data_IF_772444363573
#
_entry.id   IF_772444363573
#
_cell.length_a   1.000
_cell.length_b   1.000
_cell.length_c   1.000
_cell.angle_alpha   90.00
_cell.angle_beta   90.00
_cell.angle_gamma   90.00
#
_symmetry.space_group_name_H-M   'P 1'
#
loop_
_entity.id
_entity.type
_entity.pdbx_description
1 polymer ?
#
# COMPACT_ATOMS: atom_id res chain seq x y z
N UNK A 1 2.09 -59.13 19.03
CA UNK A 1 2.16 -58.49 19.98
C UNK A 1 3.55 -57.41 20.04
N UNK A 2 3.29 -56.31 19.99
CA UNK A 2 4.69 -54.99 20.43
C UNK A 2 4.58 -55.43 21.72
N UNK A 3 6.10 -55.91 21.74
CA UNK A 3 6.52 -55.82 23.26
C UNK A 3 7.49 -54.29 23.29
N UNK A 4 7.59 -54.15 24.78
CA UNK A 4 8.22 -53.08 25.00
C UNK A 4 9.57 -53.02 25.29
N UNK A 5 10.26 -53.22 24.92
CA UNK A 5 11.68 -53.51 24.49
C UNK A 5 12.68 -52.42 24.60
N UNK A 6 13.91 -52.01 24.77
CA UNK A 6 14.90 -51.18 25.30
C UNK A 6 14.90 -50.69 23.61
N UNK A 7 15.00 -51.32 23.13
CA UNK A 7 15.54 -50.30 21.38
C UNK A 7 14.18 -49.69 20.87
N UNK A 8 13.15 -49.72 21.17
CA UNK A 8 11.72 -48.93 21.32
C UNK A 8 11.82 -48.05 22.17
N UNK A 9 11.99 -48.10 22.99
CA UNK A 9 12.59 -46.99 24.31
C UNK A 9 13.05 -45.97 23.98
N UNK A 10 14.32 -46.63 23.20
CA UNK A 10 15.01 -45.51 23.07
C UNK A 10 15.06 -44.68 21.69
N UNK A 11 14.22 -45.75 20.70
CA UNK A 11 13.85 -45.00 19.96
C UNK A 11 12.34 -44.14 20.29
N UNK A 12 11.51 -44.05 21.32
CA UNK A 12 10.90 -43.58 21.15
C UNK A 12 11.27 -42.18 22.21
N UNK A 13 12.18 -42.25 22.68
CA UNK A 13 13.00 -41.26 23.61
C UNK A 13 13.85 -40.24 22.45
N UNK A 14 14.83 -40.75 21.60
CA UNK A 14 15.21 -40.26 20.43
C UNK A 14 14.15 -39.61 19.71
N UNK A 15 13.08 -40.12 19.06
CA UNK A 15 12.17 -38.83 18.09
C UNK A 15 11.30 -38.50 18.99
N UNK A 16 11.38 -38.10 20.35
CA UNK A 16 10.86 -37.01 21.06
C UNK A 16 12.11 -35.82 21.45
N UNK A 17 12.77 -36.11 21.04
CA UNK A 17 14.08 -35.03 21.25
C UNK A 17 14.71 -35.18 22.84
N UNK A 18 14.83 -36.81 23.35
CA UNK A 18 15.35 -37.17 24.37
C UNK A 18 16.51 -37.63 24.20
N UNK A 19 17.14 -38.44 25.29
CA UNK A 19 18.35 -39.15 25.34
C UNK A 19 18.27 -40.84 25.04
N UNK A 20 19.48 -40.94 24.50
CA UNK A 20 19.14 -42.56 24.60
C UNK A 20 19.53 -43.27 25.49
N UNK A 21 20.04 -42.60 26.67
CA UNK A 21 20.16 -42.91 27.65
C UNK A 21 19.17 -42.81 28.97
N UNK A 22 18.92 -43.76 29.38
CA UNK A 22 17.36 -44.44 30.27
C UNK A 22 16.98 -42.82 31.47
N UNK A 23 17.86 -42.77 32.20
CA UNK A 23 18.07 -41.79 33.81
C UNK A 23 18.42 -40.47 33.08
N UNK A 24 18.60 -39.95 32.17
CA UNK A 24 18.63 -38.81 31.70
C UNK A 24 16.75 -38.07 31.11
N UNK A 25 16.12 -39.01 30.81
CA UNK A 25 15.05 -38.73 30.29
C UNK A 25 14.19 -38.13 31.81
N UNK A 26 13.36 -36.89 31.70
CA UNK A 26 12.53 -36.83 32.38
C UNK A 26 11.09 -37.24 32.18
N UNK A 27 10.83 -37.03 30.44
CA UNK A 27 9.50 -37.00 29.75
C UNK A 27 9.67 -38.38 28.98
N UNK A 28 8.39 -38.87 28.48
CA UNK A 28 8.69 -40.72 27.97
C UNK A 28 7.25 -41.04 27.20
N UNK A 29 7.17 -40.73 26.13
CA UNK A 29 6.17 -40.62 25.32
C UNK A 29 5.99 -42.31 24.59
N UNK A 30 5.24 -43.22 24.87
CA UNK A 30 4.71 -44.25 24.90
C UNK A 30 3.48 -44.69 24.32
N UNK A 31 2.31 -43.82 23.57
CA UNK A 31 1.17 -44.13 23.20
C UNK A 31 0.94 -44.33 21.67
N UNK A 32 0.27 -44.72 21.54
CA UNK A 32 -0.22 -46.10 20.29
C UNK A 32 0.37 -46.86 19.62
N UNK A 33 1.28 -47.80 20.93
CA UNK A 33 1.92 -48.98 20.36
C UNK A 33 1.84 -49.95 20.70
N UNK A 34 0.24 -50.18 20.90
CA UNK A 34 -0.47 -51.62 21.31
C UNK A 34 0.41 -52.46 22.51
N UNK A 35 1.00 -52.10 23.43
CA UNK A 35 1.65 -52.57 24.62
C UNK A 35 0.37 -53.29 25.39
N UNK A 36 0.83 -54.68 25.74
CA UNK A 36 -0.18 -55.47 26.93
C UNK A 36 0.64 -55.16 28.24
N UNK A 37 1.94 -54.92 28.07
CA UNK A 37 2.35 -54.98 29.81
C UNK A 37 3.58 -53.47 29.28
N UNK A 38 3.70 -53.09 30.79
CA UNK A 38 5.14 -52.18 31.12
C UNK A 38 6.14 -53.23 31.66
N UNK A 39 7.30 -52.54 30.98
CA UNK A 39 8.47 -53.69 31.02
C UNK A 39 9.52 -52.86 30.74
N UNK A 40 11.04 -52.59 30.92
CA UNK A 40 12.60 -52.05 30.89
C UNK A 40 12.23 -50.75 30.95
N UNK A 41 11.41 -50.65 31.83
CA UNK A 41 11.28 -49.18 32.86
C UNK A 41 12.05 -48.70 34.19
N UNK A 42 12.72 -49.80 34.51
CA UNK A 42 13.54 -49.84 35.72
C UNK A 42 15.02 -48.62 35.65
N UNK A 43 15.58 -48.16 34.74
CA UNK A 43 16.79 -47.38 34.53
C UNK A 43 16.17 -45.93 33.98
N UNK A 44 14.78 -45.45 34.33
CA UNK A 44 14.35 -44.34 34.15
C UNK A 44 13.81 -43.92 35.41
N UNK A 45 14.98 -43.75 36.07
CA UNK A 45 14.61 -43.46 37.51
C UNK A 45 14.04 -41.93 37.93
N UNK A 46 14.36 -40.99 37.01
CA UNK A 46 13.92 -39.87 36.58
C UNK A 46 12.73 -39.35 36.66
N UNK A 47 12.42 -40.13 35.34
CA UNK A 47 10.88 -39.77 34.71
C UNK A 47 9.82 -39.31 35.60
N UNK A 48 9.69 -37.94 35.42
CA UNK A 48 8.14 -37.19 35.83
C UNK A 48 6.77 -37.03 35.32
N UNK A 49 7.20 -37.28 34.11
CA UNK A 49 6.07 -37.91 33.17
C UNK A 49 5.90 -38.72 32.07
N UNK A 50 4.86 -39.53 32.41
CA UNK A 50 4.81 -40.99 31.63
C UNK A 50 3.26 -41.14 30.45
N UNK A 51 3.24 -40.96 29.30
CA UNK A 51 2.44 -41.35 28.61
C UNK A 51 2.34 -42.62 27.86
N UNK A 52 1.23 -42.89 28.12
CA UNK A 52 1.05 -44.57 27.92
C UNK A 52 -0.33 -44.89 27.39
N UNK A 53 -1.15 -43.60 26.83
CA UNK A 53 -2.07 -43.29 26.12
C UNK A 53 -2.89 -44.59 24.81
N UNK A 54 -3.47 -45.13 24.86
CA UNK A 54 -4.15 -45.66 23.39
C UNK A 54 -3.17 -46.98 22.84
N UNK A 55 -3.14 -47.78 24.23
CA UNK A 55 -2.17 -48.61 24.23
C UNK A 55 -3.32 -50.23 24.98
N UNK A 56 -3.13 -51.21 25.52
CA UNK A 56 -3.65 -52.04 25.73
C UNK A 56 -3.47 -53.27 26.65
N UNK A 57 -2.91 -52.02 27.81
CA UNK A 57 -2.18 -52.33 29.39
C UNK A 57 -3.15 -52.76 30.01
N UNK A 58 -3.47 -54.52 30.49
CA UNK A 58 -3.98 -54.79 31.81
C UNK A 58 -4.09 -54.30 33.37
N UNK A 59 -2.69 -53.63 33.58
CA UNK A 59 -2.68 -53.64 34.98
C UNK A 59 -1.55 -52.46 34.94
N UNK A 60 -0.75 -52.05 36.26
CA UNK A 60 0.24 -50.89 36.26
C UNK A 60 1.79 -51.54 36.74
N UNK A 61 1.97 -53.05 36.47
CA UNK A 61 3.17 -53.70 36.85
C UNK A 61 4.15 -53.36 35.91
N UNK A 62 5.64 -53.18 36.43
CA UNK A 62 6.82 -52.33 35.64
C UNK A 62 6.89 -50.74 35.77
N UNK A 63 6.04 -50.23 36.88
CA UNK A 63 6.09 -48.81 37.04
C UNK A 63 6.78 -48.68 38.44
N UNK A 64 7.21 -49.44 39.06
CA UNK A 64 7.79 -49.30 40.73
C UNK A 64 9.02 -48.50 41.12
N UNK A 65 9.77 -48.58 39.34
CA UNK A 65 11.28 -47.76 39.91
C UNK A 65 10.63 -46.05 39.43
N UNK A 66 9.63 -45.91 39.24
CA UNK A 66 9.57 -44.42 38.54
C UNK A 66 8.96 -43.54 39.53
N UNK A 67 9.66 -43.41 40.99
CA UNK A 67 9.42 -42.80 42.29
C UNK A 67 9.71 -41.40 41.85
N UNK A 68 10.24 -40.50 40.98
CA UNK A 68 10.21 -39.27 40.84
C UNK A 68 8.83 -38.86 39.64
N UNK A 69 7.66 -39.79 39.50
CA UNK A 69 6.87 -39.41 38.52
C UNK A 69 5.30 -38.45 39.15
N UNK A 70 5.22 -37.57 38.26
CA UNK A 70 4.49 -36.13 38.84
C UNK A 70 3.18 -36.85 38.05
N UNK A 71 3.15 -37.06 36.36
CA UNK A 71 2.28 -36.99 35.41
C UNK A 71 2.18 -38.10 34.88
N UNK A 72 1.17 -39.03 35.35
CA UNK A 72 0.75 -40.80 34.75
C UNK A 72 -0.43 -40.50 33.66
N UNK A 73 -0.32 -40.84 31.70
CA UNK A 73 -1.42 -40.71 31.43
C UNK A 73 -1.83 -42.02 31.05
N UNK A 74 -2.32 -42.92 31.27
CA UNK A 74 -2.77 -44.00 30.84
C UNK A 74 -4.23 -44.66 30.48
N UNK A 75 -5.22 -43.57 30.02
CA UNK A 75 -6.47 -43.52 29.26
C UNK A 75 -6.40 -44.28 27.89
N UNK A 76 -7.73 -44.75 27.94
CA UNK A 76 -8.32 -45.47 26.63
C UNK A 76 -7.13 -47.02 26.87
N UNK A 77 -6.97 -47.81 27.68
CA UNK A 77 -6.53 -48.79 27.92
C UNK A 77 -7.31 -50.03 28.47
N UNK A 78 -6.98 -51.34 29.03
CA UNK A 78 -7.98 -51.94 29.69
C UNK A 78 -7.52 -52.25 30.97
N UNK A 79 -7.56 -51.39 31.69
CA UNK A 79 -7.17 -51.66 33.18
C UNK A 79 -8.42 -51.50 33.56
N UNK A 80 -8.22 -52.64 35.07
CA UNK A 80 -9.72 -52.39 36.17
C UNK A 80 -9.37 -52.64 37.46
N UNK A 81 -8.30 -52.10 37.92
CA UNK A 81 -8.12 -52.06 39.18
C UNK A 81 -6.44 -51.34 39.68
N UNK A 82 -6.45 -50.95 40.92
CA UNK A 82 -5.12 -50.62 41.58
C UNK A 82 -4.02 -51.47 42.00
N UNK A 83 -4.75 -52.84 42.13
CA UNK A 83 -4.01 -54.14 42.69
C UNK A 83 -2.45 -53.37 42.49
N UNK A 84 -1.99 -53.27 41.36
CA UNK A 84 -0.70 -53.75 41.13
C UNK A 84 -0.10 -52.14 41.05
N UNK A 85 -0.64 -50.95 40.99
CA UNK A 85 0.06 -49.66 41.11
C UNK A 85 0.90 -49.70 42.50
N UNK A 86 2.41 -49.06 42.26
CA UNK A 86 3.06 -49.11 43.24
C UNK A 86 2.64 -47.65 44.21
N UNK A 87 3.06 -47.11 45.25
CA UNK A 87 3.44 -46.29 45.30
C UNK A 87 4.14 -45.35 45.15
N UNK A 88 3.48 -44.15 44.82
CA UNK A 88 4.22 -43.22 44.03
C UNK A 88 3.40 -41.82 44.69
N UNK A 89 4.96 -41.95 45.60
CA UNK A 89 4.92 -40.27 46.64
C UNK A 89 4.48 -38.88 45.87
N UNK A 90 4.91 -38.67 44.38
CA UNK A 90 5.20 -37.95 43.87
C UNK A 90 3.99 -37.30 42.61
N UNK A 91 3.39 -38.15 42.92
CA UNK A 91 2.23 -37.94 41.56
C UNK A 91 1.22 -37.34 42.06
N UNK A 92 1.00 -35.90 40.86
CA UNK A 92 0.14 -35.07 41.15
C UNK A 92 -1.09 -35.49 40.16
N UNK A 93 -0.52 -35.70 39.31
CA UNK A 93 -1.60 -36.15 37.71
C UNK A 93 -1.80 -37.80 37.66
N UNK A 94 -3.17 -38.03 37.77
CA UNK A 94 -3.47 -39.32 36.88
C UNK A 94 -4.71 -39.13 36.03
N UNK A 95 -4.17 -40.00 34.82
CA UNK A 95 -5.85 -39.45 33.88
C UNK A 95 -5.43 -41.64 33.41
N UNK A 96 -6.89 -41.90 33.89
CA UNK A 96 -7.43 -43.67 34.23
C UNK A 96 -8.64 -43.61 33.22
N UNK A 97 -8.83 -42.48 32.51
CA UNK A 97 -10.22 -42.56 31.86
C UNK A 97 -10.32 -43.22 30.69
N UNK A 98 -11.33 -43.85 30.44
CA UNK A 98 -11.79 -44.92 29.37
C UNK A 98 -10.80 -46.34 29.40
N UNK A 99 -11.19 -46.24 30.59
CA UNK A 99 -10.50 -47.98 31.17
C UNK A 99 -11.95 -48.73 32.03
N UNK A 100 -11.93 -49.52 32.64
CA UNK A 100 -12.79 -50.76 33.10
C UNK A 100 -12.55 -51.06 34.59
N UNK A 101 -12.70 -49.32 35.30
CA UNK A 101 -12.61 -49.57 36.53
C UNK A 101 -13.89 -49.70 37.02
N UNK A 102 -14.09 -50.62 38.17
CA UNK A 102 -15.58 -50.62 38.61
C UNK A 102 -15.42 -50.01 39.87
N UNK A 103 -14.59 -49.98 40.63
CA UNK A 103 -14.07 -49.27 42.14
C UNK A 103 -12.92 -48.44 42.29
N UNK A 104 -12.38 -47.81 43.00
CA UNK A 104 -10.99 -46.60 43.16
C UNK A 104 -10.30 -46.91 43.93
N UNK A 105 -10.55 -48.33 45.03
CA UNK A 105 -9.88 -48.77 46.03
C UNK A 105 -8.53 -48.99 45.83
N UNK A 106 -7.55 -48.12 46.47
CA UNK A 106 -6.28 -48.68 46.37
C UNK A 106 -5.60 -47.09 45.93
N UNK A 107 -6.25 -46.08 45.64
CA UNK A 107 -6.05 -45.47 44.60
C UNK A 107 -5.08 -44.29 46.05
N UNK A 108 -5.62 -44.00 46.79
CA UNK A 108 -5.31 -43.46 47.89
C UNK A 108 -3.81 -44.01 49.05
N UNK A 109 -3.78 -44.94 48.55
CA UNK A 109 -2.65 -45.89 49.10
C UNK A 109 -1.43 -45.71 48.26
N UNK A 110 -2.04 -45.73 46.87
CA UNK A 110 -0.65 -46.01 45.73
C UNK A 110 -0.81 -43.95 45.23
N UNK A 111 -1.25 -43.28 45.41
CA UNK A 111 -1.01 -41.93 44.86
C UNK A 111 -1.66 -41.18 46.00
N UNK A 112 -1.00 -40.78 47.05
CA UNK A 112 -0.91 -40.31 48.46
C UNK A 112 -0.97 -38.63 48.36
N UNK A 113 -0.73 -37.83 47.10
CA UNK A 113 -0.13 -36.51 46.65
C UNK A 113 -1.27 -36.10 45.97
N UNK A 114 -2.26 -36.74 45.06
CA UNK A 114 -2.81 -36.39 43.75
C UNK A 114 -3.48 -35.33 44.37
N UNK A 115 -3.12 -34.32 43.15
CA UNK A 115 -4.04 -33.10 42.98
C UNK A 115 -5.10 -33.25 41.91
N UNK A 116 -4.98 -33.80 40.58
CA UNK A 116 -5.79 -33.68 39.55
C UNK A 116 -6.27 -35.74 39.53
N UNK A 117 -7.24 -35.59 39.43
CA UNK A 117 -7.93 -37.51 38.93
C UNK A 117 -8.73 -37.31 37.89
N UNK A 118 -8.59 -37.84 36.65
CA UNK A 118 -9.21 -37.72 35.98
C UNK A 118 -9.60 -39.56 35.74
N UNK A 119 -10.79 -39.81 35.78
CA UNK A 119 -11.44 -41.21 35.78
C UNK A 119 -12.57 -41.20 34.62
N UNK A 120 -13.13 -40.75 33.94
CA UNK A 120 -14.43 -40.52 32.93
C UNK A 120 -14.23 -41.70 32.05
N UNK A 121 -15.22 -42.19 31.92
CA UNK A 121 -15.91 -43.17 30.89
C UNK A 121 -15.17 -44.24 31.36
N UNK A 122 -15.61 -44.59 32.73
CA UNK A 122 -15.06 -46.01 33.55
C UNK A 122 -16.51 -46.92 33.93
N UNK A 123 -16.35 -48.16 34.23
CA UNK A 123 -17.56 -48.48 34.34
C UNK A 123 -17.75 -48.67 36.37
N UNK A 124 -17.17 -47.46 37.07
CA UNK A 124 -17.93 -47.02 38.61
C UNK A 124 -19.41 -47.28 38.61
N UNK A 125 -20.10 -47.97 39.63
CA UNK A 125 -21.31 -48.09 39.60
C UNK A 125 -21.98 -47.18 41.21
N UNK A 126 -21.25 -46.84 42.19
CA UNK A 126 -21.67 -46.37 43.15
C UNK A 126 -20.40 -45.21 43.49
N UNK A 127 -20.98 -44.17 44.16
CA UNK A 127 -20.01 -43.45 45.21
C UNK A 127 -19.66 -43.97 46.02
N UNK A 128 -20.11 -44.94 46.77
CA UNK A 128 -19.18 -45.78 47.63
C UNK A 128 -18.05 -46.61 47.26
N UNK A 129 -17.83 -46.66 45.97
CA UNK A 129 -16.41 -47.46 44.99
C UNK A 129 -15.75 -46.37 45.09
N UNK A 130 -15.75 -44.91 45.24
CA UNK A 130 -15.24 -43.55 44.97
C UNK A 130 -14.71 -43.33 46.73
N UNK A 131 -15.28 -43.99 47.39
CA UNK A 131 -14.68 -43.73 48.92
C UNK A 131 -13.42 -43.36 49.42
N UNK A 132 -12.50 -44.11 48.66
CA UNK A 132 -11.14 -44.22 49.07
C UNK A 132 -10.17 -42.93 48.58
N UNK A 133 -11.04 -42.40 47.54
CA UNK A 133 -10.94 -40.40 47.40
C UNK A 133 -10.71 -39.82 48.47
N UNK A 134 -11.27 -40.31 49.05
CA UNK A 134 -11.18 -39.27 50.69
C UNK A 134 -10.21 -39.06 51.56
N UNK A 135 -9.26 -40.43 51.18
CA UNK A 135 -8.00 -40.45 51.37
C UNK A 135 -6.93 -39.44 50.89
N UNK A 136 -7.20 -38.96 49.96
CA UNK A 136 -6.34 -37.79 49.17
C UNK A 136 -7.07 -36.47 49.60
N UNK A 137 -7.72 -36.10 50.32
CA UNK A 137 -8.98 -35.16 50.67
C UNK A 137 -8.20 -33.57 50.78
N UNK A 138 -6.57 -33.77 51.25
CA UNK A 138 -5.98 -32.43 51.83
C UNK A 138 -5.18 -32.06 50.05
N UNK A 139 -4.90 -32.97 49.13
CA UNK A 139 -4.25 -32.33 48.26
C UNK A 139 -5.08 -32.19 46.85
N UNK A 140 -6.32 -32.99 46.70
CA UNK A 140 -7.50 -33.18 45.44
C UNK A 140 -8.08 -31.72 45.07
N UNK A 141 -7.41 -31.42 44.36
CA UNK A 141 -8.55 -30.37 43.63
C UNK A 141 -9.33 -30.44 42.16
N UNK A 142 -8.76 -31.33 41.55
CA UNK A 142 -9.83 -31.47 40.38
C UNK A 142 -10.36 -33.17 40.55
N UNK A 143 -11.61 -33.32 40.55
CA UNK A 143 -12.25 -34.76 40.05
C UNK A 143 -12.80 -35.17 39.24
N UNK A 144 -12.71 -35.89 37.86
CA UNK A 144 -13.20 -36.57 37.01
C UNK A 144 -14.09 -37.68 36.60
N UNK A 145 -15.12 -37.49 37.25
CA UNK A 145 -15.61 -39.00 37.46
C UNK A 145 -17.04 -39.23 36.23
N UNK A 146 -17.23 -38.39 34.96
CA UNK A 146 -17.93 -38.33 34.08
C UNK A 146 -18.38 -39.52 33.07
N UNK A 147 -19.24 -39.51 32.62
CA UNK A 147 -19.41 -40.71 32.13
C UNK A 147 -19.43 -41.83 32.55
N UNK A 148 -19.47 -42.45 33.67
CA UNK A 148 -19.70 -43.61 34.46
C UNK A 148 -21.22 -44.28 34.38
N UNK A 149 -21.24 -45.31 35.26
CA UNK A 149 -22.56 -46.06 35.38
C UNK A 149 -23.01 -45.29 37.05
N UNK A 150 -22.70 -44.25 37.46
CA UNK A 150 -22.80 -44.18 38.83
C UNK A 150 -24.22 -43.77 39.26
N UNK A 151 -24.99 -44.47 39.70
CA UNK A 151 -26.29 -44.96 39.94
C UNK A 151 -26.34 -43.69 41.76
N UNK A 152 -27.47 -43.17 41.69
CA UNK A 152 -28.30 -42.33 43.14
C UNK A 152 -29.23 -43.45 43.88
N UNK A 153 -29.25 -44.57 44.56
CA UNK A 153 -30.21 -45.46 45.04
C UNK A 153 -30.94 -44.32 46.40
N UNK A 154 -31.89 -44.54 46.06
CA UNK A 154 -32.70 -43.60 47.54
C UNK A 154 -32.41 -44.12 48.91
N UNK A 155 -31.90 -43.01 49.41
CA UNK A 155 -30.87 -43.25 50.46
C UNK A 155 -29.70 -43.96 50.80
N UNK A 156 -29.02 -43.51 49.70
CA UNK A 156 -27.63 -43.69 49.33
C UNK A 156 -26.95 -42.35 48.82
N UNK A 157 -25.59 -42.69 49.47
CA UNK A 157 -24.75 -41.18 49.32
C UNK A 157 -25.08 -40.57 48.17
N UNK A 158 -25.21 -39.21 47.77
CA UNK A 158 -25.32 -38.53 46.98
C UNK A 158 -24.15 -37.90 46.60
N UNK A 159 -24.25 -37.02 45.32
CA UNK A 159 -23.03 -36.58 44.91
C UNK A 159 -22.33 -35.21 46.27
N UNK A 160 -23.45 -34.74 46.39
CA UNK A 160 -23.06 -33.71 47.47
C UNK A 160 -22.43 -34.28 48.83
N UNK A 161 -22.89 -35.13 49.55
CA UNK A 161 -22.20 -35.78 50.80
C UNK A 161 -20.92 -36.32 50.22
N UNK A 162 -21.20 -37.09 49.42
CA UNK A 162 -18.98 -37.16 48.75
C UNK A 162 -18.22 -36.21 48.38
N UNK A 163 -18.53 -34.87 48.06
CA UNK A 163 -17.87 -33.99 47.45
C UNK A 163 -17.96 -33.27 48.46
N UNK A 164 -18.87 -33.18 49.71
CA UNK A 164 -18.56 -32.18 50.68
C UNK A 164 -17.42 -32.57 51.54
N UNK A 165 -17.26 -33.65 51.68
CA UNK A 165 -15.84 -34.27 52.38
C UNK A 165 -14.59 -34.22 51.62
N UNK A 166 -14.46 -33.62 50.35
CA UNK A 166 -13.25 -33.17 49.47
C UNK A 166 -13.40 -31.50 49.65
N UNK A 167 -12.49 -31.10 50.71
CA UNK A 167 -12.79 -29.44 50.89
C UNK A 167 -11.98 -28.57 49.65
N UNK A 168 -10.97 -29.24 49.51
CA UNK A 168 -10.20 -28.30 48.03
C UNK A 168 -10.29 -28.98 46.81
N UNK A 169 -11.46 -29.61 46.52
CA UNK A 169 -11.89 -29.83 45.30
C UNK A 169 -12.57 -28.82 44.39
N UNK A 170 -11.88 -28.03 43.62
CA UNK A 170 -12.76 -26.59 42.80
C UNK A 170 -13.24 -27.11 41.64
N UNK A 171 -12.59 -28.45 40.90
CA UNK A 171 -13.68 -28.71 39.86
C UNK A 171 -13.78 -30.17 39.61
N UNK A 172 -14.77 -30.41 39.44
CA UNK A 172 -15.71 -31.52 39.19
C UNK A 172 -15.95 -31.76 37.86
N UNK A 173 -16.38 -32.83 37.45
CA UNK A 173 -17.22 -33.34 35.79
C UNK A 173 -17.85 -34.65 36.63
N UNK A 174 -19.18 -34.85 36.91
CA UNK A 174 -19.92 -35.77 37.34
C UNK A 174 -20.98 -36.03 36.42
N UNK A 175 -21.24 -35.04 34.96
CA UNK A 175 -22.55 -35.36 34.24
C UNK A 175 -21.80 -36.85 33.44
N UNK A 176 -23.10 -37.42 32.99
CA UNK A 176 -22.94 -38.40 32.15
C UNK A 176 -23.55 -39.73 32.58
N UNK A 177 -23.85 -39.39 33.87
CA UNK A 177 -23.77 -40.63 35.15
C UNK A 177 -25.33 -41.10 34.87
N UNK A 178 -25.73 -42.03 35.61
CA UNK A 178 -27.53 -42.29 35.26
C UNK A 178 -27.81 -41.38 36.64
N UNK A 179 -27.19 -41.32 37.93
CA UNK A 179 -27.47 -40.55 38.90
C UNK A 179 -27.60 -39.21 38.93
N UNK A 180 -26.78 -38.54 37.88
CA UNK A 180 -26.94 -37.52 37.74
C UNK A 180 -28.25 -36.77 36.85
N UNK A 181 -29.00 -37.77 35.80
CA UNK A 181 -29.94 -37.46 35.12
C UNK A 181 -31.26 -37.02 35.64
N UNK A 182 -31.28 -37.61 36.94
CA UNK A 182 -32.52 -37.52 37.94
C UNK A 182 -32.55 -36.32 39.23
N UNK A 183 -31.70 -35.66 39.26
CA UNK A 183 -31.40 -34.87 40.12
C UNK A 183 -31.88 -33.12 39.80
N UNK A 184 -33.31 -33.10 40.07
CA UNK A 184 -33.78 -31.68 40.20
C UNK A 184 -32.43 -30.59 40.86
N UNK A 185 -32.63 -29.75 39.90
CA UNK A 185 -31.15 -28.17 40.95
C UNK A 185 -29.95 -28.99 41.16
N UNK A 186 -29.46 -29.91 40.55
CA UNK A 186 -28.55 -30.65 40.75
C UNK A 186 -26.98 -29.30 40.87
N UNK A 187 -26.96 -28.53 40.08
CA UNK A 187 -26.37 -27.60 39.90
C UNK A 187 -26.20 -26.57 40.88
N UNK A 188 -27.18 -26.16 41.11
CA UNK A 188 -27.48 -24.80 42.05
C UNK A 188 -27.47 -25.66 43.67
N UNK A 189 -27.64 -27.35 44.10
CA UNK A 189 -27.72 -27.13 45.18
C UNK A 189 -25.90 -27.72 45.12
N UNK A 190 -25.37 -28.42 44.57
CA UNK A 190 -23.38 -28.36 44.12
C UNK A 190 -22.96 -27.01 44.52
N UNK A 191 -23.42 -25.92 43.69
CA UNK A 191 -22.99 -24.68 44.28
C UNK A 191 -22.86 -23.99 45.44
N UNK A 192 -24.10 -23.92 46.25
CA UNK A 192 -25.05 -23.54 47.39
C UNK A 192 -23.96 -23.91 48.46
N UNK A 193 -23.49 -25.68 48.61
CA UNK A 193 -23.43 -26.34 49.77
C UNK A 193 -21.65 -26.04 49.08
N UNK A 194 -20.86 -26.56 47.99
CA UNK A 194 -19.62 -26.23 48.37
C UNK A 194 -19.48 -24.94 47.87
N UNK A 195 -19.04 -24.02 48.88
CA UNK A 195 -18.34 -22.52 48.02
C UNK A 195 -16.43 -22.55 47.42
N UNK A 196 -15.83 -23.64 47.51
CA UNK A 196 -14.77 -23.86 46.70
C UNK A 196 -14.73 -24.03 45.64
N UNK A 197 -16.18 -24.12 44.84
CA UNK A 197 -16.54 -24.43 43.53
C UNK A 197 -15.98 -23.54 42.64
N UNK A 198 -14.96 -23.92 41.77
CA UNK A 198 -14.96 -23.05 40.16
C UNK A 198 -15.53 -23.39 39.00
N UNK A 199 -15.85 -24.72 39.02
CA UNK A 199 -15.99 -25.15 37.74
C UNK A 199 -16.70 -26.46 38.22
N UNK A 200 -17.94 -26.77 37.45
CA UNK A 200 -18.62 -27.84 37.53
C UNK A 200 -19.30 -28.33 36.23
N UNK A 201 -19.08 -29.69 35.56
CA UNK A 201 -19.38 -30.45 34.49
C UNK A 201 -18.96 -29.92 32.89
N UNK A 202 -20.10 -29.31 32.54
CA UNK A 202 -19.54 -28.18 31.15
C UNK A 202 -19.55 -26.99 31.42
N UNK A 203 -19.13 -26.44 32.09
CA UNK A 203 -19.47 -24.84 32.34
C UNK A 203 -18.64 -24.49 34.05
N UNK A 204 -18.29 -23.67 34.36
CA UNK A 204 -17.36 -22.22 35.08
C UNK A 204 -18.59 -22.04 35.87
N UNK A 205 -18.49 -22.39 37.46
CA UNK A 205 -19.40 -21.30 38.23
C UNK A 205 -18.84 -20.18 38.31
N UNK A 206 -19.47 -18.85 37.20
CA UNK A 206 -19.56 -17.22 37.63
C UNK A 206 -19.84 -17.22 38.82
N UNK A 207 -19.21 -15.84 39.16
CA UNK A 207 -20.07 -14.82 40.77
C UNK A 207 -21.19 -14.71 40.52
N UNK A 208 -21.68 -14.67 39.51
CA UNK A 208 -23.14 -13.63 39.61
C UNK A 208 -24.27 -14.84 39.90
N UNK A 209 -23.74 -16.34 39.29
CA UNK A 209 -24.65 -17.18 39.20
C UNK A 209 -24.24 -17.62 40.70
N UNK A 210 -23.15 -17.86 41.24
CA UNK A 210 -23.00 -18.06 43.10
C UNK A 210 -24.10 -17.03 43.59
N UNK A 211 -23.83 -15.64 43.35
CA UNK A 211 -24.74 -14.63 43.94
C UNK A 211 -26.64 -14.82 44.06
N UNK A 212 -26.65 -15.36 42.83
CA UNK A 212 -28.11 -15.83 42.68
C UNK A 212 -28.42 -16.99 43.31
N UNK A 213 -27.57 -18.00 43.42
CA UNK A 213 -27.76 -19.50 44.36
C UNK A 213 -27.74 -19.18 45.96
N UNK A 214 -26.79 -18.49 46.08
CA UNK A 214 -26.73 -18.00 47.45
C UNK A 214 -28.30 -17.10 48.01
N UNK A 215 -28.55 -16.33 47.33
CA UNK A 215 -29.59 -15.54 47.27
C UNK A 215 -31.23 -16.62 47.34
N UNK A 216 -30.84 -17.34 46.41
CA UNK A 216 -31.72 -18.51 46.48
C UNK A 216 -31.92 -18.85 47.95
N UNK A 217 -30.36 -19.66 48.28
CA UNK A 217 -30.66 -20.80 49.53
C UNK A 217 -30.52 -19.84 50.80
N UNK A 218 -30.71 -18.59 51.08
CA UNK A 218 -31.19 -17.96 51.84
C UNK A 218 -32.57 -17.02 52.35
N UNK A 219 -33.45 -17.42 51.31
CA UNK A 219 -34.57 -16.49 50.89
C UNK A 219 -35.88 -16.98 50.06
N UNK A 220 -35.00 -18.24 49.13
CA UNK A 220 -35.92 -18.73 48.25
C UNK A 220 -36.05 -17.88 46.81
N UNK A 221 -37.11 -18.28 45.95
CA UNK A 221 -37.40 -17.35 45.04
C UNK A 221 -37.31 -16.38 44.46
N UNK A 222 -37.93 -15.83 45.76
CA UNK A 222 -37.89 -13.94 46.04
C UNK A 222 -36.90 -13.58 46.05
N UNK A 223 -35.79 -14.30 46.96
CA UNK A 223 -34.52 -13.49 47.19
C UNK A 223 -33.81 -14.03 45.88
N UNK A 224 -34.12 -14.76 45.15
CA UNK A 224 -33.64 -14.87 43.86
C UNK A 224 -33.59 -13.74 42.85
N UNK A 225 -34.43 -13.53 42.58
CA UNK A 225 -35.73 -12.70 42.24
C UNK A 225 -34.99 -11.31 42.24
N UNK A 226 -34.90 -10.44 43.28
CA UNK A 226 -33.99 -9.43 43.59
C UNK A 226 -32.69 -9.71 43.69
N UNK A 227 -32.10 -10.65 43.55
CA UNK A 227 -30.49 -10.34 43.78
C UNK A 227 -30.11 -10.59 41.52
N UNK A 228 -31.41 -10.99 40.54
CA UNK A 228 -31.19 -11.07 39.90
C UNK A 228 -31.45 -9.49 38.68
N UNK A 229 -32.06 -8.82 39.41
CA UNK A 229 -32.76 -7.48 38.99
C UNK A 229 -31.95 -6.59 39.70
N UNK A 230 -30.86 -6.82 40.91
CA UNK A 230 -29.70 -6.30 41.22
C UNK A 230 -28.90 -6.18 40.19
N UNK A 231 -28.48 -7.52 39.88
CA UNK A 231 -27.31 -7.91 38.75
C UNK A 231 -27.91 -7.23 37.56
N UNK A 232 -28.82 -6.95 36.85
CA UNK A 232 -29.49 -6.52 35.89
C UNK A 232 -29.46 -4.47 35.31
N UNK A 233 -29.85 -4.45 36.69
CA UNK A 233 -29.33 -2.88 37.10
C UNK A 233 -28.18 -2.40 37.15
N UNK A 234 -26.70 -3.09 37.72
CA UNK A 234 -25.30 -2.88 37.35
C UNK A 234 -25.34 -2.97 36.21
N UNK A 235 -25.76 -3.96 35.38
CA UNK A 235 -24.86 -4.30 34.09
C UNK A 235 -25.27 -3.42 33.23
N UNK A 236 -26.73 -2.68 33.01
CA UNK A 236 -27.56 -1.69 32.87
C UNK A 236 -26.78 -0.12 32.88
N UNK A 237 -26.64 0.13 34.40
CA UNK A 237 -25.79 1.04 34.65
C UNK A 237 -24.62 1.13 34.38
N UNK A 238 -23.75 0.26 34.76
CA UNK A 238 -22.28 0.10 33.53
C UNK A 238 -22.42 0.51 32.28
N UNK A 239 -23.53 -0.60 31.62
CA UNK A 239 -23.66 0.31 29.82
C UNK A 239 -23.92 1.40 29.60
N UNK A 240 -24.62 1.39 30.08
CA UNK A 240 -25.21 3.04 29.93
C UNK A 240 -23.87 4.48 30.52
N UNK A 241 -23.26 3.76 31.61
CA UNK A 241 -21.90 4.48 32.04
C UNK A 241 -20.70 4.99 30.44
N UNK A 242 -20.45 3.79 30.02
CA UNK A 242 -19.89 2.91 28.68
C UNK A 242 -20.40 3.91 27.59
N UNK A 243 -22.01 3.85 27.34
CA UNK A 243 -22.10 4.64 26.14
C UNK A 243 -22.13 6.30 26.54
N UNK A 244 -21.79 6.64 27.52
CA UNK A 244 -21.85 8.27 27.71
C UNK A 244 -20.46 8.32 27.56
N UNK A 245 -19.36 7.83 28.08
CA UNK A 245 -17.91 8.20 27.62
C UNK A 245 -17.89 7.81 26.04
N UNK A 246 -18.58 6.71 25.28
CA UNK A 246 -18.81 6.68 23.81
C UNK A 246 -19.19 8.08 23.25
N UNK A 247 -20.12 8.27 24.17
CA UNK A 247 -20.99 9.35 23.34
C UNK A 247 -19.74 11.16 23.55
N UNK A 248 -19.58 11.26 24.72
CA UNK A 248 -18.14 12.70 25.13
C UNK A 248 -17.31 12.13 23.77
N UNK A 249 -16.26 11.33 23.87
CA UNK A 249 -15.54 10.85 22.72
C UNK A 249 -15.64 11.30 21.10
N UNK A 250 -17.37 11.13 21.30
CA UNK A 250 -17.69 11.29 19.76
C UNK A 250 -17.80 12.66 19.38
N UNK A 251 -18.63 13.20 20.60
CA UNK A 251 -18.61 14.86 20.27
C UNK A 251 -17.16 15.53 20.36
N UNK A 252 -16.14 15.10 21.56
CA UNK A 252 -14.76 15.81 21.59
C UNK A 252 -14.45 15.84 19.94
N UNK A 253 -14.40 14.58 19.08
CA UNK A 253 -14.18 14.22 17.99
C UNK A 253 -14.14 15.01 17.25
N UNK A 254 -15.94 15.10 17.13
CA UNK A 254 -16.63 15.98 16.37
C UNK A 254 -15.96 17.32 16.33
N UNK A 255 -16.25 17.93 17.52
CA UNK A 255 -15.35 19.63 17.43
C UNK A 255 -13.93 19.58 16.85
N UNK A 256 -13.12 18.98 17.87
CA UNK A 256 -11.75 18.60 16.87
C UNK A 256 -11.93 18.60 15.23
N UNK A 257 -13.04 18.12 14.88
CA UNK A 257 -12.50 17.65 13.19
C UNK A 257 -13.42 18.91 12.77
N UNK A 258 -14.44 19.72 13.78
CA UNK A 258 -14.96 21.15 12.87
C UNK A 258 -13.62 21.81 13.12
N UNK A 259 -13.30 21.85 13.84
CA UNK A 259 -12.07 23.12 14.51
C UNK A 259 -10.76 23.24 13.34
N UNK A 260 -10.61 22.01 12.83
CA UNK A 260 -9.42 21.60 11.89
C UNK A 260 -9.98 22.20 10.93
N UNK A 261 -11.18 21.46 10.13
CA UNK A 261 -11.93 22.06 8.92
C UNK A 261 -12.39 23.67 8.47
N UNK A 262 -12.48 24.35 10.14
CA UNK A 262 -12.43 25.58 9.81
C UNK A 262 -11.04 26.28 10.12
N UNK A 263 -9.98 25.39 10.48
CA UNK A 263 -8.63 26.09 9.87
C UNK A 263 -8.39 25.82 8.89
N UNK A 264 -8.05 24.97 8.50
CA UNK A 264 -8.05 24.39 6.91
C UNK A 264 -8.62 25.75 5.49
N UNK A 265 -9.75 26.23 6.18
CA UNK A 265 -10.70 26.87 5.22
C UNK A 265 -10.07 28.04 5.64
N UNK A 266 -9.54 28.60 6.75
CA UNK A 266 -9.17 29.90 6.92
C UNK A 266 -8.14 30.18 6.31
N UNK A 267 -7.09 29.61 6.51
CA UNK A 267 -5.54 29.23 5.92
C UNK A 267 -5.85 28.73 4.05
N UNK A 268 -6.78 28.10 3.54
CA UNK A 268 -6.93 28.61 2.04
C UNK A 268 -7.99 29.92 1.63
N UNK A 269 -8.59 30.32 2.18
CA UNK A 269 -9.34 31.78 2.32
C UNK A 269 -7.53 32.84 2.29
N UNK A 270 -7.16 33.08 3.01
CA UNK A 270 -5.86 33.61 3.88
C UNK A 270 -4.84 33.68 2.18
N UNK A 271 -4.77 32.37 1.71
CA UNK A 271 -3.70 32.13 1.13
C UNK A 271 -4.56 32.39 -0.22
N UNK A 272 -5.99 32.18 -0.48
CA UNK A 272 -6.49 32.95 -1.95
C UNK A 272 -6.49 34.23 -2.04
N UNK A 273 -6.39 35.02 -0.92
CA UNK A 273 -6.37 36.58 -0.74
C UNK A 273 -4.68 36.93 -0.87
N UNK A 274 -3.96 36.54 -0.16
CA UNK A 274 -2.46 36.49 -0.62
C UNK A 274 -2.33 36.51 -2.00
N UNK A 275 -3.24 34.87 -2.62
CA UNK A 275 -2.72 34.88 -4.01
C UNK A 275 -3.19 35.84 -5.13
N UNK A 276 -4.70 36.34 -4.96
CA UNK A 276 -5.30 38.11 -5.29
C UNK A 276 -4.49 38.87 -5.25
N UNK A 277 -3.86 39.25 -4.14
CA UNK A 277 -3.41 40.27 -3.87
C UNK A 277 -1.60 40.13 -4.41
N UNK A 278 -0.88 39.41 -4.75
CA UNK A 278 0.24 39.21 -6.09
C UNK A 278 -0.62 39.39 -6.72
N UNK A 279 -1.42 38.84 -7.53
CA UNK A 279 -1.83 39.11 -9.39
C UNK A 279 -2.46 40.27 -9.09
N UNK A 280 -2.76 41.17 -8.16
CA UNK A 280 -3.48 42.81 -8.34
C UNK A 280 -2.11 43.42 -8.57
N UNK A 281 -1.05 43.01 -7.63
CA UNK A 281 0.17 43.86 -7.49
C UNK A 281 1.15 43.75 -9.01
N UNK A 282 0.92 42.50 -10.02
CA UNK A 282 1.44 42.01 -10.81
C UNK A 282 1.22 42.84 -11.99
N UNK A 283 -0.25 42.38 -11.93
CA UNK A 283 -1.16 43.61 -13.16
C UNK A 283 -0.77 45.07 -13.01
N UNK A 284 -0.75 45.81 -11.84
CA UNK A 284 -0.43 46.88 -11.78
C UNK A 284 0.83 47.33 -12.55
N UNK A 285 2.28 46.71 -11.80
CA UNK A 285 3.16 46.75 -12.85
C UNK A 285 3.28 46.32 -14.27
N UNK A 286 2.39 45.84 -14.55
CA UNK A 286 2.21 45.51 -15.72
C UNK A 286 1.79 46.72 -16.87
N UNK A 287 0.57 47.38 -16.06
CA UNK A 287 0.47 48.37 -16.39
C UNK A 287 1.22 49.56 -16.53
N UNK A 288 1.82 49.87 -15.68
CA UNK A 288 3.32 50.63 -15.45
C UNK A 288 3.97 50.96 -16.68
N UNK A 289 4.15 49.48 -16.86
CA UNK A 289 5.35 49.09 -17.84
C UNK A 289 4.46 49.59 -19.36
N UNK A 290 3.31 49.29 -19.70
CA UNK A 290 2.54 49.34 -20.63
C UNK A 290 2.17 51.02 -20.89
N UNK A 291 2.05 51.27 -19.89
CA UNK A 291 1.95 53.15 -19.66
C UNK A 291 3.84 53.68 -19.87
N UNK A 292 4.81 52.92 -19.51
CA UNK A 292 5.86 53.41 -19.90
C UNK A 292 6.70 53.10 -21.38
N UNK A 293 6.21 52.67 -21.97
CA UNK A 293 6.17 51.98 -23.55
C UNK A 293 5.84 52.36 -24.18
N UNK A 294 4.35 53.14 -23.63
CA UNK A 294 3.57 54.05 -24.99
C UNK A 294 3.87 55.54 -24.87
N UNK A 295 4.50 55.67 -23.84
CA UNK A 295 4.74 57.08 -23.33
C UNK A 295 6.41 57.14 -24.65
N UNK A 296 6.96 56.01 -24.14
CA UNK A 296 8.30 55.68 -24.84
C UNK A 296 8.23 56.32 -26.45
N UNK A 297 7.26 55.15 -27.06
CA UNK A 297 6.75 55.03 -28.17
C UNK A 297 6.21 56.47 -28.85
N UNK A 298 5.47 57.19 -28.23
CA UNK A 298 5.01 58.58 -28.54
C UNK A 298 6.21 59.53 -28.61
N UNK A 299 7.32 59.45 -27.93
CA UNK A 299 8.44 60.32 -27.79
C UNK A 299 9.38 59.45 -28.50
N UNK A 300 9.32 58.61 -29.21
CA UNK A 300 10.31 58.55 -30.39
C UNK A 300 9.36 58.62 -31.55
N UNK A 301 8.26 58.36 -31.85
CA UNK A 301 7.48 58.93 -32.92
C UNK A 301 7.76 60.32 -32.89
N UNK A 302 7.25 61.41 -31.79
CA UNK A 302 7.67 62.44 -31.99
C UNK A 302 9.11 63.06 -32.45
N UNK A 303 9.76 62.49 -32.17
CA UNK A 303 11.83 62.34 -32.66
C UNK A 303 11.68 61.87 -34.35
N UNK A 304 11.10 61.23 -34.56
CA UNK A 304 10.51 60.91 -36.25
C UNK A 304 9.98 61.11 -36.65
N UNK A 305 8.67 62.29 -36.13
CA UNK A 305 8.25 63.20 -37.18
C UNK A 305 9.25 64.34 -37.47
N UNK A 306 9.90 64.72 -36.63
CA UNK A 306 10.93 65.81 -36.47
C UNK A 306 12.33 65.93 -37.56
N UNK A 307 12.74 64.11 -37.31
CA UNK A 307 13.79 64.05 -38.32
C UNK A 307 13.07 64.23 -39.70
N UNK A 308 11.87 63.33 -40.15
CA UNK A 308 11.53 63.56 -41.19
C UNK A 308 11.21 64.60 -41.62
N UNK A 309 10.73 65.59 -41.00
CA UNK A 309 10.50 67.49 -41.35
C UNK A 309 11.89 67.65 -41.65
N UNK A 310 13.08 67.62 -40.89
CA UNK A 310 14.41 67.90 -41.49
C UNK A 310 14.97 67.33 -42.60
N UNK A 311 14.73 66.02 -42.79
CA UNK A 311 14.69 65.55 -43.75
C UNK A 311 14.48 66.06 -45.26
N UNK A 312 13.03 66.60 -45.17
CA UNK A 312 12.18 66.56 -45.99
C UNK A 312 12.35 68.12 -46.56
N UNK A 313 13.25 69.06 -45.26
CA UNK A 313 13.47 70.19 -45.64
C UNK A 313 15.16 70.30 -46.32
N UNK A 314 15.84 69.28 -45.99
CA UNK A 314 17.01 69.01 -47.25
C UNK A 314 16.94 68.71 -48.00
N UNK A 315 15.95 67.91 -48.58
CA UNK A 315 15.47 67.45 -50.36
C UNK A 315 15.07 67.97 -50.43
N UNK A 316 14.14 69.74 -50.24
CA UNK A 316 13.21 70.40 -50.88
C UNK A 316 14.96 71.20 -51.57
N UNK A 317 15.56 71.92 -50.11
CA UNK A 317 17.10 72.57 -50.64
C UNK A 317 17.90 72.17 -51.86
N UNK A 318 17.69 70.59 -51.72
CA UNK A 318 18.80 70.12 -52.48
C UNK A 318 17.81 69.83 -53.76
N UNK A 319 16.34 69.87 -54.33
CA UNK A 319 15.89 69.89 -54.95
C UNK A 319 15.83 71.72 -55.76
N UNK A 320 15.71 72.63 -55.21
CA UNK A 320 15.92 73.87 -55.35
C UNK A 320 17.39 73.75 -55.75
N UNK A 321 18.59 73.51 -55.29
CA UNK A 321 19.81 73.61 -55.90
C UNK A 321 19.99 73.03 -56.88
N UNK A 322 19.04 71.68 -57.36
CA UNK A 322 19.52 71.22 -58.62
C UNK A 322 18.98 71.78 -59.33
N UNK A 323 17.50 72.25 -59.23
CA UNK A 323 16.85 73.26 -60.69
C UNK A 323 17.34 74.23 -60.65
N UNK A 324 17.67 74.95 -59.63
CA UNK A 324 19.61 76.17 -60.03
C UNK A 324 20.38 75.91 -61.10
N UNK A 325 21.07 74.51 -60.89
CA UNK A 325 21.96 73.96 -61.28
C UNK A 325 21.39 73.65 -63.08
N UNK A 326 20.30 73.43 -63.17
CA UNK A 326 19.73 72.70 -63.96
C UNK A 326 19.30 73.95 -65.64
N UNK A 327 18.89 75.29 -64.61
CA UNK A 327 18.83 76.58 -65.71
C UNK A 327 19.87 76.83 -65.56
N UNK A 328 21.31 77.00 -64.92
CA UNK A 328 22.44 77.63 -65.12
C UNK A 328 22.60 76.45 -66.45
N UNK A 329 22.71 75.19 -66.81
CA UNK A 329 22.89 74.27 -67.78
C UNK A 329 22.25 74.63 -68.70
N UNK A 330 21.33 75.22 -68.92
CA UNK A 330 20.37 75.44 -69.33
C UNK A 330 20.47 76.56 -70.45
N UNK A 331 20.92 77.38 -69.30
CA UNK A 331 21.48 79.06 -70.10
C UNK A 331 22.89 78.38 -71.45
N UNK A 332 23.55 77.67 -70.66
CA UNK A 332 24.76 77.74 -71.12
C UNK A 332 25.12 76.54 -72.26
N UNK A 333 23.84 76.07 -72.77
CA UNK A 333 23.00 75.42 -74.28
C UNK A 333 23.04 76.44 -75.20
N UNK A 334 21.69 77.31 -74.63
CA UNK A 334 21.08 78.10 -75.27
C UNK A 334 22.39 79.13 -75.47
N UNK A 335 23.59 80.04 -74.99
CA UNK A 335 24.63 80.03 -75.68
C UNK A 335 25.47 79.33 -76.66
N UNK A 336 25.22 78.03 -76.14
CA UNK A 336 25.94 77.16 -77.34
C UNK A 336 25.34 77.35 -78.78
N UNK A 337 24.05 77.42 -78.39
CA UNK A 337 23.12 77.17 -79.58
C UNK A 337 23.02 78.76 -80.75
N UNK A 338 23.42 79.81 -79.57
CA UNK A 338 23.10 81.13 -80.25
C UNK A 338 25.30 81.40 -80.86
N UNK A 339 25.95 80.99 -80.09
CA UNK A 339 27.13 80.43 -81.45
C UNK A 339 27.14 79.45 -82.62
N UNK A 340 26.36 78.80 -82.49
CA UNK A 340 26.22 77.88 -83.60
C UNK A 340 25.13 78.59 -84.98
N UNK A 341 24.57 78.74 -84.52
CA UNK A 341 23.47 79.86 -85.27
C UNK A 341 24.10 80.96 -85.73
N UNK A 342 25.36 81.74 -85.61
CA UNK A 342 25.66 83.03 -85.66
C UNK A 342 27.00 82.59 -87.00
N UNK A 343 27.52 81.24 -86.51
CA UNK A 343 27.87 80.37 -87.56
C UNK A 343 27.15 79.76 -88.70
N UNK A 344 25.94 79.77 -88.71
CA UNK A 344 25.23 79.15 -89.47
C UNK A 344 24.75 80.14 -90.60
N UNK A 345 24.62 81.10 -89.63
CA UNK A 345 23.86 82.87 -90.80
C UNK A 345 25.71 82.85 -91.36
N UNK A 346 26.54 83.16 -90.92
CA UNK A 346 27.79 83.34 -91.80
C UNK A 346 27.86 82.36 -93.06
N UNK A 347 27.87 81.11 -92.96
CA UNK A 347 27.55 80.08 -94.04
C UNK A 347 26.52 80.52 -95.24
N UNK A 348 25.31 80.85 -94.17
CA UNK A 348 24.43 81.44 -95.09
C UNK A 348 24.32 82.65 -96.42
N UNK A 349 25.21 83.50 -95.85
CA UNK A 349 25.92 84.56 -96.33
C UNK A 349 26.88 84.44 -97.70
N UNK A 350 27.88 83.59 -97.38
CA UNK A 350 28.49 82.75 -98.20
C UNK A 350 28.02 82.26 -99.94
N UNK A 351 26.82 81.32 -99.06
CA UNK A 351 26.08 80.73 -100.37
C UNK A 351 25.10 81.84 -100.86
N UNK A 352 24.61 82.84 -100.98
CA UNK A 352 24.61 83.73 -101.31
C UNK A 352 24.69 84.31 -102.40
N UNK A 353 26.10 84.61 -102.66
CA UNK A 353 26.81 85.63 -103.38
C UNK A 353 27.17 84.59 -104.32
N UNK A 354 27.08 83.27 -104.48
CA UNK A 354 27.75 82.57 -105.09
C UNK A 354 26.62 81.83 -106.05
N UNK A 355 25.47 81.55 -106.74
CA UNK A 355 24.45 82.22 -107.96
C UNK A 355 23.61 82.97 -108.33
N UNK A 356 24.46 83.80 -109.29
CA UNK A 356 24.10 84.23 -110.39
C UNK A 356 25.29 84.20 -111.66
N UNK A 357 24.69 83.39 -112.54
CA UNK A 357 25.53 83.13 -113.77
C UNK A 357 26.65 81.82 -113.85
N UNK A 358 27.27 80.83 -114.35
CA UNK A 358 25.91 80.14 -115.53
C UNK A 358 26.52 78.94 -115.84
N UNK A 359 26.07 78.00 -116.44
CA UNK A 359 25.65 76.84 -116.76
C UNK A 359 27.17 76.54 -117.48
N UNK A 360 27.77 75.50 -117.58
CA UNK A 360 28.14 74.34 -119.01
C UNK A 360 28.95 72.98 -118.27
N UNK A 361 28.61 71.88 -119.23
CA UNK A 361 28.47 70.19 -119.58
C UNK A 361 29.95 69.79 -119.68
N UNK A 362 30.09 68.23 -119.41
CA UNK A 362 30.88 67.41 -120.20
C UNK A 362 32.10 66.66 -119.28
N UNK A 363 32.52 65.94 -119.00
CA UNK A 363 31.95 64.36 -119.12
C UNK A 363 32.83 63.14 -118.64
N UNK A 364 32.54 62.66 -118.18
CA UNK A 364 32.94 60.87 -117.39
C UNK A 364 34.31 60.62 -116.77
N UNK A 365 34.18 59.76 -115.77
CA UNK A 365 34.15 58.16 -115.83
C UNK A 365 35.13 57.62 -114.30
N UNK A 366 34.76 56.82 -113.36
CA UNK A 366 35.00 55.63 -113.51
C UNK A 366 36.16 55.47 -112.34
N UNK A 367 35.93 55.37 -111.32
CA UNK A 367 36.27 54.45 -110.29
C UNK A 367 37.84 53.35 -110.05
N UNK A 368 38.17 53.25 -108.57
CA UNK A 368 37.00 51.54 -107.68
C UNK A 368 37.63 52.44 -106.25
N UNK A 369 36.77 51.35 -105.50
CA UNK A 369 36.48 51.26 -104.21
C UNK A 369 37.66 50.82 -102.79
N UNK A 370 37.49 51.08 -101.54
CA UNK A 370 38.24 50.71 -100.46
C UNK A 370 37.10 50.61 -99.43
N UNK A 371 36.24 49.07 -99.80
CA UNK A 371 35.59 48.72 -98.21
C UNK A 371 36.70 47.44 -98.29
N UNK A 372 37.75 47.53 -98.11
CA UNK A 372 39.13 46.72 -97.88
C UNK A 372 40.59 46.62 -97.35
N UNK A 373 40.66 48.28 -97.60
CA UNK A 373 42.26 48.84 -96.97
C UNK A 373 42.55 49.38 -95.58
N UNK A 374 41.61 49.09 -95.04
CA UNK A 374 41.61 49.30 -93.69
C UNK A 374 41.31 48.61 -92.35
N UNK A 375 40.88 47.57 -92.72
CA UNK A 375 41.01 45.60 -92.03
C UNK A 375 42.89 45.47 -92.05
N UNK A 376 43.35 46.85 -91.46
CA UNK A 376 45.00 46.89 -90.76
C UNK A 376 44.71 47.79 -89.88
N UNK A 377 43.54 48.38 -89.45
CA UNK A 377 43.54 49.23 -87.85
C UNK A 377 42.88 48.08 -86.86
N UNK A 378 42.12 47.38 -87.73
CA UNK A 378 41.65 46.05 -86.75
C UNK A 378 43.32 45.06 -86.46
N UNK A 379 44.68 45.69 -86.53
CA UNK A 379 45.67 44.55 -86.14
C UNK A 379 46.31 45.31 -84.88
N UNK A 380 45.61 46.44 -84.41
CA UNK A 380 45.83 47.19 -83.16
C UNK A 380 45.16 46.73 -81.92
N UNK A 381 43.81 46.33 -82.19
CA UNK A 381 43.02 45.19 -81.12
C UNK A 381 44.00 43.83 -81.29
N UNK A 382 44.32 43.45 -81.98
CA UNK A 382 44.80 42.49 -81.21
C UNK A 382 46.73 41.87 -81.41
N UNK A 383 46.88 43.11 -80.34
CA UNK A 383 48.62 43.24 -79.90
C UNK A 383 48.36 43.21 -78.13
N UNK A 384 46.78 43.87 -77.72
CA UNK A 384 46.88 44.67 -76.53
C UNK A 384 46.14 43.50 -75.47
N UNK A 385 45.26 42.46 -76.51
CA UNK A 385 44.20 41.32 -75.64
C UNK A 385 44.87 40.21 -75.34
N UNK A 386 46.14 40.26 -75.12
CA UNK A 386 46.40 38.77 -74.71
C UNK A 386 47.96 38.82 -73.69
N UNK A 387 47.64 39.46 -73.13
CA UNK A 387 48.16 38.91 -71.04
C UNK A 387 46.63 38.99 -70.78
N UNK A 388 46.29 37.86 -70.93
CA UNK A 388 45.39 37.80 -70.02
C UNK A 388 45.30 36.96 -68.56
N UNK A 389 44.62 36.72 -68.02
CA UNK A 389 44.56 36.74 -66.05
C UNK A 389 44.18 37.69 -65.31
N UNK A 390 43.27 38.18 -64.25
CA UNK A 390 43.12 38.08 -63.14
C UNK A 390 43.03 39.87 -62.89
N UNK A 391 41.92 40.55 -62.75
CA UNK A 391 40.62 40.19 -61.10
C UNK A 391 40.05 41.24 -61.41
N UNK A 392 38.73 40.41 -60.54
CA UNK A 392 37.44 40.98 -61.10
C UNK A 392 36.97 42.70 -60.70
N UNK A 393 36.19 43.23 -60.74
CA UNK A 393 35.65 44.34 -60.40
C UNK A 393 34.25 44.62 -60.85
N UNK A 394 33.32 44.62 -60.10
CA UNK A 394 32.53 46.02 -60.79
C UNK A 394 30.84 44.94 -62.22
N UNK A 395 29.84 45.05 -61.93
CA UNK A 395 28.79 45.39 -60.54
C UNK A 395 27.39 45.49 -61.32
N UNK A 396 26.44 46.21 -60.54
CA UNK A 396 25.08 46.06 -61.75
C UNK A 396 23.60 45.33 -61.13
N UNK A 397 23.40 45.90 -60.07
CA UNK A 397 21.93 46.85 -60.01
C UNK A 397 20.84 45.71 -60.45
N UNK A 398 19.58 45.14 -59.86
CA UNK A 398 18.25 45.29 -60.07
C UNK A 398 17.49 44.68 -60.85
N UNK A 399 16.09 43.74 -60.34
CA UNK A 399 14.71 43.87 -60.33
C UNK A 399 14.98 42.60 -61.46
N UNK A 400 14.45 41.41 -60.95
CA UNK A 400 12.85 41.27 -60.66
C UNK A 400 12.70 40.28 -60.24
N UNK A 401 11.80 39.88 -59.38
CA UNK A 401 10.53 38.75 -58.66
C UNK A 401 9.97 37.19 -59.38
N UNK A 402 9.87 36.90 -58.95
CA UNK A 402 8.53 35.69 -59.67
C UNK A 402 8.32 34.44 -58.55
N UNK A 403 7.67 34.98 -58.42
CA UNK A 403 6.41 33.74 -57.66
C UNK A 403 6.28 32.52 -56.96
N UNK A 404 6.20 31.85 -56.28
CA UNK A 404 5.20 30.99 -55.86
C UNK A 404 4.68 29.80 -56.17
N UNK A 405 3.99 28.65 -55.31
CA UNK A 405 3.50 27.82 -55.73
C UNK A 405 3.98 26.19 -56.59
N UNK A 406 4.36 25.45 -55.56
CA UNK A 406 4.19 24.24 -56.37
C UNK A 406 4.40 22.84 -55.09
N UNK A 407 3.04 22.70 -54.52
CA UNK A 407 2.99 21.46 -53.58
C UNK A 407 3.20 20.18 -54.15
N UNK A 408 3.27 19.07 -53.23
CA UNK A 408 3.03 17.90 -53.43
C UNK A 408 4.34 17.03 -54.54
N UNK A 409 5.01 16.47 -53.72
CA UNK A 409 5.28 15.21 -54.43
C UNK A 409 6.96 15.02 -53.66
N UNK A 410 6.44 14.27 -52.71
CA UNK A 410 7.47 13.20 -51.52
C UNK A 410 6.85 12.26 -51.21
N UNK A 411 5.87 12.34 -51.01
CA UNK A 411 5.46 10.93 -50.99
C UNK A 411 4.85 10.10 -51.87
N UNK A 412 5.92 9.15 -52.43
CA UNK A 412 5.51 8.20 -53.48
C UNK A 412 6.60 8.16 -53.93
N UNK A 413 7.37 6.83 -53.43
CA UNK A 413 8.21 5.83 -53.53
C UNK A 413 8.88 5.19 -52.28
N UNK A 414 8.51 4.26 -51.29
CA UNK A 414 8.77 3.40 -51.17
C UNK A 414 9.85 3.27 -49.49
N UNK A 415 9.38 3.07 -48.28
CA UNK A 415 9.03 2.23 -47.39
C UNK A 415 10.76 1.50 -47.35
N UNK A 416 11.42 0.99 -46.20
CA UNK A 416 10.92 0.54 -44.92
C UNK A 416 11.70 0.52 -44.32
N UNK A 417 11.21 0.72 -42.44
CA UNK A 417 11.61 -0.25 -41.60
C UNK A 417 12.78 -0.42 -40.81
N UNK A 418 13.28 -0.34 -39.30
CA UNK A 418 12.28 -0.37 -38.35
C UNK A 418 13.41 -0.38 -37.42
N UNK A 419 13.03 0.24 -36.06
CA UNK A 419 12.14 -0.28 -34.88
C UNK A 419 11.91 0.62 -33.49
N UNK A 420 10.94 0.40 -32.56
CA UNK A 420 9.70 0.46 -32.45
C UNK A 420 9.27 0.62 -31.34
N UNK A 421 7.95 1.59 -31.53
CA UNK A 421 7.35 1.93 -29.91
C UNK A 421 7.19 3.22 -29.38
N UNK A 422 6.77 4.39 -30.17
CA UNK A 422 5.26 4.37 -29.94
C UNK A 422 4.44 4.28 -28.23
N UNK A 423 4.23 5.72 -27.92
CA UNK A 423 3.35 6.70 -28.10
C UNK A 423 1.96 6.84 -28.78
N UNK A 424 1.57 6.10 -28.02
CA UNK A 424 0.01 5.98 -27.96
C UNK A 424 0.04 6.12 -26.49
N UNK A 425 -0.95 7.10 -25.57
CA UNK A 425 -1.47 7.68 -24.13
C UNK A 425 -1.83 8.38 -23.76
N UNK A 426 -1.65 9.68 -24.13
CA UNK A 426 -1.76 11.21 -23.31
C UNK A 426 -3.31 11.75 -24.61
N UNK A 427 -3.65 11.30 -25.33
CA UNK A 427 -4.54 12.08 -25.94
C UNK A 427 -5.94 11.59 -25.95
N UNK A 428 -5.99 9.74 -25.39
CA UNK A 428 -7.16 8.96 -24.47
C UNK A 428 -7.47 9.59 -23.36
N UNK A 429 -6.33 9.92 -22.62
CA UNK A 429 -6.99 10.15 -21.22
C UNK A 429 -7.81 11.51 -21.09
N UNK A 430 -7.54 12.82 -22.21
CA UNK A 430 -8.33 14.19 -22.17
C UNK A 430 -9.48 14.09 -22.55
N UNK A 431 -9.89 12.76 -23.49
CA UNK A 431 -11.78 12.89 -23.78
C UNK A 431 -12.42 12.01 -22.73
N UNK A 432 -12.02 10.78 -21.87
CA UNK A 432 -12.44 10.23 -20.57
C UNK A 432 -13.08 11.64 -19.51
N UNK A 433 -12.34 12.97 -18.99
CA UNK A 433 -12.60 13.98 -18.46
C UNK A 433 -13.63 14.94 -18.46
N UNK A 434 -14.24 15.24 -19.82
CA UNK A 434 -15.26 16.38 -20.00
C UNK A 434 -16.38 15.44 -20.28
N UNK A 435 -17.03 14.38 -19.57
CA UNK A 435 -18.11 14.03 -19.81
C UNK A 435 -18.40 13.54 -18.20
N UNK A 436 -18.30 13.88 -16.55
CA UNK A 436 -18.48 13.77 -15.74
C UNK A 436 -19.21 14.85 -14.98
N UNK A 437 -20.46 15.28 -15.34
CA UNK A 437 -21.45 16.08 -14.62
C UNK A 437 -22.66 15.34 -15.02
N UNK A 438 -22.91 14.29 -13.63
CA UNK A 438 -24.39 14.00 -13.27
C UNK A 438 -24.51 13.86 -11.80
#
# INVERSE_FOLDING_TARGET
>A
MTEMTRDVLIAACKNNGGYAAPHLNDQLFLQCRGFLRISNLDEYVNLKVLWLEQNALSDFCGIEALQQLVSLFVQNNTISSFRTLPVLGNLRVLNISHNYFTSLSGIAAGCPQLETFQASHNRIGSLADCCDLWGVKETLTSVDLSFNKIEVEEGGMGPLEFFGKLPNVSVIYFHGNPGSHGMKGYRRSMILHLPQLKYLDERPVFSEERRIVEAWGSGGEEAEGREREAIREEKKSHLESCVRVLHEKMEENKELRDRLTRQWEERRSAEMEWWKGIRRKHRAEMEELIDSEESSRSYLSSLEGKERVLMEQEVRTAETALHAAEVERQKERERQEAIEAVQAAALKEIEEEENEEESVVVDRMYFPSDEDMMREMEEEIFRVLETVEKDPYVGRTSLKMGRAVGTTASRLCGEKENSRKSRRGVWEQFYLWENRKE
#
